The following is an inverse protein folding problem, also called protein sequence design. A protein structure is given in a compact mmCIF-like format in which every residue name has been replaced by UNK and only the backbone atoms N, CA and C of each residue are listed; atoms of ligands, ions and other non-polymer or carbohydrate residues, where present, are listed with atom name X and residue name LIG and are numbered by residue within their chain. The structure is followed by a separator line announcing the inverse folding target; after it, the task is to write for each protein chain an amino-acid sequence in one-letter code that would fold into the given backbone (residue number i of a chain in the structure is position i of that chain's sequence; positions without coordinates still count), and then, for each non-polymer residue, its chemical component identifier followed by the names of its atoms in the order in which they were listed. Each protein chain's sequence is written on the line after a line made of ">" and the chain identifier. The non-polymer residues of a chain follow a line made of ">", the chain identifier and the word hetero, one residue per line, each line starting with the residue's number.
data_IF_074026554129
#
_entry.id   IF_074026554129
#
_cell.length_a   1.000
_cell.length_b   1.000
_cell.length_c   1.000
_cell.angle_alpha   90.00
_cell.angle_beta   90.00
_cell.angle_gamma   90.00
#
_symmetry.space_group_name_H-M   'P 1'
#
loop_
_entity.id
_entity.type
_entity.pdbx_description
1 polymer ?
#
# COMPACT_ATOMS: atom_id res chain seq x y z
N UNK A 1 -21.48 -27.83 -2.95
CA UNK A 1 -21.19 -27.37 -1.34
C UNK A 1 -21.28 -25.86 -1.40
N UNK A 2 -21.79 -25.32 -0.30
CA UNK A 2 -22.38 -23.97 -0.24
C UNK A 2 -21.12 -23.17 0.30
N UNK A 3 -19.21 -23.65 0.02
CA UNK A 3 -18.02 -23.06 0.39
C UNK A 3 -18.29 -22.31 -1.46
N UNK A 4 -18.90 -22.93 -2.18
CA UNK A 4 -18.18 -22.08 -3.65
C UNK A 4 -18.61 -21.28 -4.30
N UNK A 5 -19.74 -20.82 -3.22
CA UNK A 5 -21.15 -19.87 -3.49
C UNK A 5 -20.19 -18.55 -2.59
N UNK A 6 -19.64 -18.87 -1.81
CA UNK A 6 -18.92 -17.53 -0.78
C UNK A 6 -17.51 -17.00 -1.65
N UNK A 7 -16.84 -18.56 -1.68
CA UNK A 7 -15.87 -17.74 -2.36
C UNK A 7 -15.98 -17.31 -4.06
N UNK A 8 -17.01 -17.32 -4.63
CA UNK A 8 -17.06 -16.84 -5.72
C UNK A 8 -17.78 -15.34 -5.68
N UNK A 9 -18.49 -15.06 -4.13
CA UNK A 9 -19.21 -13.85 -3.94
C UNK A 9 -18.10 -12.83 -3.29
N UNK A 10 -17.10 -13.71 -3.17
CA UNK A 10 -15.76 -12.67 -2.46
C UNK A 10 -15.02 -12.12 -3.64
N UNK A 11 -14.53 -13.15 -4.97
CA UNK A 11 -14.41 -12.98 -6.13
C UNK A 11 -14.78 -12.21 -6.88
N UNK A 12 -16.52 -11.77 -6.44
CA UNK A 12 -17.00 -10.61 -8.04
C UNK A 12 -17.12 -9.56 -6.36
N UNK A 13 -17.29 -9.69 -5.42
CA UNK A 13 -16.96 -8.81 -4.45
C UNK A 13 -15.45 -7.81 -4.71
N UNK A 14 -14.53 -8.28 -4.90
CA UNK A 14 -12.95 -8.09 -5.46
C UNK A 14 -13.04 -7.11 -6.52
N UNK A 15 -13.66 -7.56 -7.95
CA UNK A 15 -14.57 -6.91 -8.91
C UNK A 15 -15.00 -5.51 -9.19
N UNK A 16 -15.61 -5.31 -8.15
CA UNK A 16 -16.53 -3.48 -7.85
C UNK A 16 -15.70 -2.47 -8.15
N UNK A 17 -14.54 -2.52 -6.88
CA UNK A 17 -13.58 -1.40 -7.17
C UNK A 17 -12.31 -1.79 -6.64
N UNK A 18 -11.43 -1.43 -7.70
CA UNK A 18 -9.89 -1.70 -7.23
C UNK A 18 -9.30 -1.41 -6.22
N UNK A 19 -8.66 -2.27 -5.49
CA UNK A 19 -7.87 -1.84 -4.02
C UNK A 19 -7.13 -0.33 -4.33
N UNK A 20 -6.40 -0.65 -5.44
CA UNK A 20 -5.79 0.88 -5.79
C UNK A 20 -6.90 2.47 -5.98
N UNK A 21 -7.83 2.17 -5.95
CA UNK A 21 -9.00 3.09 -6.01
C UNK A 21 -9.35 3.36 -4.56
N UNK A 22 -9.18 2.43 -3.67
CA UNK A 22 -9.55 3.09 -2.26
C UNK A 22 -8.68 3.87 -1.99
N UNK A 23 -9.34 5.32 -1.33
CA UNK A 23 -8.66 6.57 -0.68
C UNK A 23 -7.94 6.23 0.28
N UNK A 24 -7.24 5.46 1.14
CA UNK A 24 -6.61 5.25 1.95
C UNK A 24 -5.41 4.56 1.12
N UNK A 25 -5.70 4.08 0.55
CA UNK A 25 -4.76 3.22 -0.21
C UNK A 25 -4.02 3.85 -1.84
N UNK A 26 -4.45 5.21 -1.99
CA UNK A 26 -4.28 5.80 -2.92
C UNK A 26 -3.77 7.15 -2.03
N UNK A 27 -3.90 7.52 -0.67
CA UNK A 27 -3.40 8.92 -0.07
C UNK A 27 -2.38 7.94 0.26
N UNK A 28 -2.03 6.77 1.03
CA UNK A 28 -0.73 6.34 1.43
C UNK A 28 0.08 6.36 0.25
N UNK A 29 -0.18 5.84 -0.91
CA UNK A 29 0.93 6.01 -2.03
C UNK A 29 1.53 7.60 -2.82
N UNK A 30 0.38 8.08 -2.77
CA UNK A 30 0.59 10.21 -3.06
C UNK A 30 1.79 10.58 -2.09
N UNK A 31 1.74 9.71 -0.61
CA UNK A 31 2.45 10.32 0.84
C UNK A 31 3.81 9.79 0.10
N UNK A 32 3.95 8.54 -0.06
CA UNK A 32 5.08 7.40 -0.36
C UNK A 32 5.78 8.24 -1.07
N UNK A 33 5.11 8.50 -2.64
CA UNK A 33 5.49 9.29 -3.72
C UNK A 33 6.33 10.74 -3.62
N UNK A 34 5.45 11.03 -2.93
CA UNK A 34 6.24 12.39 -2.57
C UNK A 34 7.40 12.86 -1.67
N UNK A 35 7.44 11.46 -0.37
CA UNK A 35 8.75 11.10 0.28
C UNK A 35 9.73 10.67 -0.37
N UNK A 36 9.56 10.38 -1.48
CA UNK A 36 10.37 9.29 -2.21
C UNK A 36 10.97 10.27 -2.98
N UNK A 37 10.62 11.60 -3.44
CA UNK A 37 10.78 12.49 -4.57
C UNK A 37 12.05 13.29 -3.78
N UNK A 38 12.02 13.41 -2.43
CA UNK A 38 12.45 14.24 -1.58
C UNK A 38 14.21 13.52 -1.24
N UNK A 39 13.75 12.33 -0.81
CA UNK A 39 14.72 11.57 -0.23
C UNK A 39 16.24 11.37 -1.44
N UNK A 40 17.38 11.07 -0.45
CA UNK A 40 18.36 10.68 -1.66
C UNK A 40 18.72 9.49 -0.98
N UNK A 41 19.97 8.50 -1.99
CA UNK A 41 20.76 7.54 -1.36
C UNK A 41 20.02 6.58 -0.75
N UNK A 42 20.32 5.68 0.43
CA UNK A 42 19.92 4.31 0.86
C UNK A 42 18.47 4.59 1.44
N UNK A 43 18.37 5.91 2.28
CA UNK A 43 16.90 6.41 2.55
C UNK A 43 15.62 6.11 1.34
N UNK A 44 15.82 6.45 0.17
CA UNK A 44 15.31 6.52 -1.53
C UNK A 44 14.96 5.56 -1.61
N UNK A 45 16.14 4.56 -1.28
CA UNK A 45 16.07 2.92 -1.92
C UNK A 45 14.77 2.13 -1.24
N UNK A 46 15.23 2.60 0.18
CA UNK A 46 14.23 1.93 1.37
C UNK A 46 13.05 2.66 1.50
N UNK A 47 12.42 3.42 1.12
CA UNK A 47 11.23 3.63 0.42
C UNK A 47 10.67 3.14 -0.65
N UNK A 48 11.19 2.93 -1.60
CA UNK A 48 11.00 2.36 -2.95
C UNK A 48 10.96 1.04 -2.68
N UNK A 49 11.42 0.01 -2.29
CA UNK A 49 11.22 -1.27 -1.68
C UNK A 49 9.81 -1.57 -1.29
N UNK A 50 9.40 -0.26 -0.18
CA UNK A 50 8.16 -0.44 0.71
C UNK A 50 6.74 -0.22 -0.25
N UNK A 51 7.23 0.98 -1.18
CA UNK A 51 6.26 1.43 -2.39
C UNK A 51 5.85 -0.06 -3.36
N UNK A 52 7.10 -0.49 -3.45
CA UNK A 52 6.97 -1.92 -4.28
C UNK A 52 6.40 -2.92 -3.66
N UNK A 53 6.57 -3.32 -2.53
CA UNK A 53 5.93 -4.18 -1.57
C UNK A 53 4.12 -4.08 -0.82
N UNK A 54 3.76 -2.33 -1.41
CA UNK A 54 2.50 -2.22 -0.93
C UNK A 54 2.09 -2.28 -2.48
N UNK A 55 2.61 -1.77 -3.56
CA UNK A 55 1.98 -2.05 -4.59
C UNK A 55 1.88 -3.23 -5.53
N UNK A 56 2.42 -4.91 -4.91
CA UNK A 56 2.51 -6.27 -4.78
C UNK A 56 1.27 -6.39 -4.12
N UNK A 57 0.89 -5.70 -2.95
CA UNK A 57 -0.19 -6.11 -1.95
C UNK A 57 -1.72 -6.25 -2.86
N UNK A 58 -1.47 -4.75 -3.30
CA UNK A 58 -2.87 -4.30 -3.93
C UNK A 58 -3.02 -4.76 -5.21
N UNK A 59 -2.01 -5.60 -6.34
CA UNK A 59 -2.07 -5.96 -7.35
C UNK A 59 -2.83 -7.78 -6.87
N UNK A 60 -2.06 -8.08 -6.07
CA UNK A 60 -2.54 -9.10 -5.33
C UNK A 60 -4.16 -9.26 -4.65
N UNK A 61 -4.67 -8.13 -4.34
CA UNK A 61 -6.16 -8.09 -3.88
C UNK A 61 -6.37 -8.66 -2.90
N UNK A 62 -5.32 -8.49 -1.77
CA UNK A 62 -5.67 -9.36 -0.44
C UNK A 62 -5.36 -8.60 0.53
N UNK A 63 -6.52 -8.34 1.39
CA UNK A 63 -7.01 -7.29 2.23
C UNK A 63 -6.34 -7.72 3.51
N UNK A 64 -5.90 -8.17 4.15
CA UNK A 64 -5.14 -8.62 4.62
C UNK A 64 -3.55 -8.29 5.02
N UNK A 65 -2.93 -8.65 3.70
CA UNK A 65 -1.57 -7.82 3.24
C UNK A 65 -1.67 -6.84 2.87
N UNK A 66 -2.58 -5.69 1.94
CA UNK A 66 -2.76 -4.86 1.93
C UNK A 66 -2.71 -3.22 2.94
N UNK A 67 -3.40 -4.05 3.84
CA UNK A 67 -3.55 -3.18 5.82
C UNK A 67 -2.20 -3.49 6.01
N UNK A 68 -1.33 -4.51 6.10
CA UNK A 68 -0.20 -4.59 6.91
C UNK A 68 1.12 -3.77 6.04
N UNK A 69 0.78 -4.12 4.69
CA UNK A 69 1.77 -3.13 4.04
C UNK A 69 1.43 -1.83 3.66
N UNK A 70 0.28 -1.42 3.84
CA UNK A 70 0.06 0.18 3.99
C UNK A 70 0.50 0.65 5.25
N UNK A 71 0.14 -0.37 6.16
CA UNK A 71 0.79 0.21 7.54
C UNK A 71 2.50 1.01 7.59
N UNK A 72 2.75 -0.43 7.66
CA UNK A 72 4.18 -0.36 7.19
C UNK A 72 4.90 0.97 6.26
N UNK A 73 4.05 1.26 5.02
CA UNK A 73 4.32 1.60 4.10
C UNK A 73 4.30 3.62 5.13
N UNK A 74 3.11 3.67 5.90
CA UNK A 74 2.90 5.06 6.19
C UNK A 74 3.98 5.03 7.72
N UNK A 75 4.59 3.84 8.92
CA UNK A 75 5.33 4.05 9.43
C UNK A 75 6.72 4.66 8.65
N UNK A 76 7.12 3.96 7.75
CA UNK A 76 8.34 4.38 7.07
C UNK A 76 8.58 6.14 6.32
N UNK A 77 7.34 6.36 6.13
CA UNK A 77 7.19 7.57 5.49
C UNK A 77 7.05 8.74 6.71
N UNK A 78 6.36 8.46 8.01
CA UNK A 78 6.00 9.26 9.01
C UNK A 78 7.38 9.68 9.47
N UNK A 79 8.55 8.38 9.56
CA UNK A 79 9.76 8.34 10.03
C UNK A 79 10.33 9.47 9.92
N UNK A 80 10.78 9.17 7.98
CA UNK A 80 11.68 10.28 7.25
C UNK A 80 10.65 11.71 7.52
N UNK A 81 9.64 12.32 7.42
CA UNK A 81 9.04 12.76 7.14
C UNK A 81 9.13 13.67 8.69
N UNK A 82 9.35 13.10 9.74
CA UNK A 82 9.62 13.85 10.96
C UNK A 82 11.40 14.52 10.98
N UNK A 83 12.34 13.66 10.12
CA UNK A 83 13.50 13.63 10.20
C UNK A 83 13.75 15.08 8.87
N UNK A 84 13.16 14.96 8.25
CA UNK A 84 13.11 16.20 6.89
C UNK A 84 12.74 17.95 7.85
N UNK A 85 11.97 17.74 9.24
CA UNK A 85 11.85 19.24 9.29
C UNK A 85 12.80 19.66 10.55
N UNK A 86 14.11 18.97 10.52
CA UNK A 86 15.18 19.72 11.27
C UNK A 86 16.18 20.35 10.37
#
# INVERSE_FOLDING_TARGET
>A
TPGFVEEARRRMARLKVHPREHLPNRAALERANACYAELLGDPRDFVGVQIAAFLHALDRQEPDDITEARTRLNDVVDYFARGLTT
#
